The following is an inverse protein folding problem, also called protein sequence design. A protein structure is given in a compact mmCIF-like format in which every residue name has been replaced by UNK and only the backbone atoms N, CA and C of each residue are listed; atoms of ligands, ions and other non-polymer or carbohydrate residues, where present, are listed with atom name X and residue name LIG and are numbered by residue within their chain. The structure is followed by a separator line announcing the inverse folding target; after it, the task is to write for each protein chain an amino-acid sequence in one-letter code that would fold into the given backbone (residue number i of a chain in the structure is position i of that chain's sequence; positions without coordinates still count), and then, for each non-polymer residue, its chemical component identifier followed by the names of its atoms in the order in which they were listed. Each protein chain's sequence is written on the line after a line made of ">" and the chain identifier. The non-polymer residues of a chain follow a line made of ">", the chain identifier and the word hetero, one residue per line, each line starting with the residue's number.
data_IF_993257952053
#
_entry.id   IF_993257952053
#
_cell.length_a   1.000
_cell.length_b   1.000
_cell.length_c   1.000
_cell.angle_alpha   90.00
_cell.angle_beta   90.00
_cell.angle_gamma   90.00
#
_symmetry.space_group_name_H-M   'P 1'
#
loop_
_entity.id
_entity.type
_entity.pdbx_description
1 polymer ?
#
# COMPACT_ATOMS: atom_id res chain seq x y z
N UNK A 1 -21.78 8.15 -22.82
CA UNK A 1 -20.76 8.13 -23.33
C UNK A 1 -20.53 9.72 -21.91
N UNK A 2 -19.83 9.52 -21.00
CA UNK A 2 -18.75 10.69 -20.55
C UNK A 2 -18.17 10.42 -19.15
N UNK A 3 -17.07 9.98 -19.66
CA UNK A 3 -15.55 9.40 -19.21
C UNK A 3 -15.41 10.82 -18.20
N UNK A 4 -16.29 10.81 -16.82
CA UNK A 4 -15.73 11.26 -15.72
C UNK A 4 -14.51 10.13 -15.34
N UNK A 5 -13.20 10.26 -16.42
CA UNK A 5 -11.62 9.70 -15.42
C UNK A 5 -11.92 10.20 -14.01
N UNK A 6 -12.28 9.58 -13.18
CA UNK A 6 -11.02 9.35 -12.01
C UNK A 6 -10.10 10.32 -11.67
N UNK A 7 -10.17 11.22 -12.10
CA UNK A 7 -9.55 12.16 -11.25
C UNK A 7 -9.48 12.46 -9.70
N UNK A 8 -10.39 12.12 -9.00
CA UNK A 8 -10.82 11.91 -7.82
C UNK A 8 -10.21 10.60 -7.04
N UNK A 9 -10.07 9.42 -8.00
CA UNK A 9 -9.29 7.81 -7.59
C UNK A 9 -7.73 8.23 -7.72
N UNK A 10 -7.30 8.85 -8.57
CA UNK A 10 -6.00 8.86 -8.77
C UNK A 10 -5.57 9.95 -7.69
N UNK A 11 -6.05 10.74 -7.61
CA UNK A 11 -5.71 11.80 -6.19
C UNK A 11 -6.01 11.64 -5.24
N UNK A 12 -6.93 10.45 -4.60
CA UNK A 12 -6.96 9.78 -4.13
C UNK A 12 -5.99 8.76 -3.56
N UNK A 13 -5.49 8.13 -4.44
CA UNK A 13 -4.21 6.59 -4.47
C UNK A 13 -3.14 8.01 -3.50
N UNK A 14 -2.61 8.70 -4.96
CA UNK A 14 -1.80 9.31 -4.31
C UNK A 14 -1.77 10.27 -3.00
N UNK A 15 -2.80 10.39 -1.88
CA UNK A 15 -2.96 10.61 -0.83
C UNK A 15 -2.76 9.60 0.16
N UNK A 16 -3.38 8.03 0.01
CA UNK A 16 -2.74 7.15 0.12
C UNK A 16 -1.24 6.22 0.20
N UNK A 17 -0.25 7.08 -1.10
CA UNK A 17 0.46 6.35 -1.57
C UNK A 17 1.29 7.37 -0.82
N UNK A 18 1.41 9.02 -0.27
CA UNK A 18 2.04 9.96 0.21
C UNK A 18 1.88 9.28 1.84
N UNK A 19 0.60 8.85 2.02
CA UNK A 19 0.74 8.73 3.65
C UNK A 19 1.19 7.28 4.04
N UNK A 20 1.35 6.22 2.89
CA UNK A 20 1.80 5.32 3.21
C UNK A 20 3.78 5.46 3.52
N UNK A 21 4.34 6.38 2.15
CA UNK A 21 5.74 6.41 2.27
C UNK A 21 5.70 7.45 4.12
N UNK A 22 4.69 8.42 4.51
CA UNK A 22 5.22 8.45 5.78
C UNK A 22 5.31 7.90 6.91
N UNK A 23 4.19 6.83 7.04
CA UNK A 23 4.17 5.39 7.84
C UNK A 23 5.61 4.72 8.00
N UNK A 24 5.76 4.61 6.63
CA UNK A 24 7.49 3.77 6.39
C UNK A 24 8.51 4.83 6.90
N UNK A 25 8.59 6.06 6.61
CA UNK A 25 9.65 6.54 6.98
C UNK A 25 9.84 6.93 8.37
N UNK A 26 8.83 7.48 9.23
CA UNK A 26 8.71 6.72 11.04
C UNK A 26 9.60 5.80 11.29
N UNK A 27 9.28 4.53 10.96
CA UNK A 27 9.70 3.56 11.40
C UNK A 27 10.77 3.07 10.48
N UNK A 28 11.36 3.76 9.75
CA UNK A 28 12.88 3.73 8.93
C UNK A 28 14.05 2.93 9.65
N UNK A 29 13.97 2.99 11.31
CA UNK A 29 14.88 2.47 12.15
C UNK A 29 14.92 0.65 11.89
N UNK A 30 13.20 0.20 12.12
CA UNK A 30 13.52 -1.00 12.14
C UNK A 30 13.26 -1.54 11.44
N UNK A 31 12.93 -1.04 10.20
CA UNK A 31 12.07 -1.53 8.99
C UNK A 31 13.36 -2.02 7.98
N UNK A 32 13.68 -3.18 7.57
CA UNK A 32 15.03 -3.39 6.55
C UNK A 32 14.84 -2.91 5.25
N UNK A 33 16.17 -2.54 4.55
CA UNK A 33 15.72 -2.14 3.27
C UNK A 33 14.95 -3.01 1.89
N UNK A 34 15.02 -4.84 2.14
CA UNK A 34 13.78 -5.32 1.07
C UNK A 34 12.76 -5.09 1.90
N UNK A 35 12.64 -4.96 2.55
CA UNK A 35 10.84 -5.16 3.15
C UNK A 35 10.16 -3.55 3.33
N UNK A 36 11.12 -2.43 3.14
CA UNK A 36 10.64 -1.09 2.99
C UNK A 36 10.30 -1.11 1.22
N UNK A 37 11.67 -1.74 0.23
CA UNK A 37 11.07 -1.98 -1.01
C UNK A 37 10.15 -2.71 -1.44
N UNK A 38 10.16 -3.49 -0.63
CA UNK A 38 8.67 -4.59 -1.32
C UNK A 38 7.32 -3.79 -0.95
N UNK A 39 6.83 -3.09 0.33
CA UNK A 39 6.30 -1.90 0.28
C UNK A 39 5.77 -1.07 -0.31
N UNK A 40 7.34 -0.27 -1.07
CA UNK A 40 7.15 0.70 -2.12
C UNK A 40 6.54 0.13 -3.04
N UNK A 41 7.54 -0.87 -3.82
CA UNK A 41 7.05 -1.16 -5.10
C UNK A 41 5.35 -1.70 -5.30
N UNK A 42 5.08 -2.60 -4.00
CA UNK A 42 3.40 -2.77 -4.04
C UNK A 42 2.15 -1.62 -4.17
N UNK A 43 2.69 0.01 -3.63
CA UNK A 43 2.36 0.73 -3.43
C UNK A 43 2.64 1.72 -4.69
N UNK A 44 3.56 1.57 -5.36
CA UNK A 44 3.48 2.39 -6.77
C UNK A 44 2.87 1.34 -8.04
N UNK A 45 3.43 0.10 -8.01
CA UNK A 45 2.52 -0.36 -8.63
C UNK A 45 0.71 -0.75 -8.89
N UNK A 46 0.24 -0.29 -7.55
CA UNK A 46 -1.00 -0.23 -6.67
C UNK A 46 -1.48 1.42 -7.58
N UNK A 47 -0.64 2.58 -7.18
CA UNK A 47 -0.73 4.00 -7.83
C UNK A 47 -1.10 4.38 -9.53
N UNK A 48 0.14 2.95 -9.67
CA UNK A 48 0.06 3.12 -11.52
C UNK A 48 -1.13 2.20 -12.40
N UNK A 49 -1.42 1.07 -11.48
CA UNK A 49 -2.89 -0.31 -11.96
C UNK A 49 -1.96 -0.91 -12.41
N UNK A 50 -0.44 -1.54 -12.26
CA UNK A 50 0.41 -2.14 -12.80
C UNK A 50 0.06 -3.69 -13.03
N UNK A 51 -0.01 -4.43 -13.81
CA UNK A 51 -0.22 -5.70 -13.88
C UNK A 51 -0.41 -6.88 -12.60
N UNK A 52 0.94 -6.54 -12.11
CA UNK A 52 1.41 -6.90 -11.09
C UNK A 52 0.82 -6.55 -9.62
N UNK A 53 0.35 -5.77 -9.81
CA UNK A 53 -0.03 -4.67 -8.62
C UNK A 53 -1.26 -5.48 -7.21
N UNK A 54 -1.44 -6.55 -7.92
CA UNK A 54 -2.13 -7.28 -6.85
C UNK A 54 -1.84 -8.63 -6.31
N UNK A 55 -0.04 -8.84 -6.68
CA UNK A 55 0.48 -9.91 -6.71
C UNK A 55 1.62 -9.52 -5.27
N UNK A 56 2.14 -7.98 -5.67
CA UNK A 56 2.52 -7.11 -5.08
C UNK A 56 2.39 -7.13 -3.75
N UNK A 57 1.16 -6.44 -3.60
CA UNK A 57 0.03 -6.41 -2.57
C UNK A 57 0.02 -7.45 -1.17
N UNK A 58 -0.11 -8.91 -2.36
CA UNK A 58 -0.15 -9.92 -1.28
C UNK A 58 1.10 -9.91 -0.39
N UNK A 59 2.72 -9.77 -1.60
CA UNK A 59 3.60 -10.02 -0.83
C UNK A 59 3.83 -8.72 0.20
N UNK A 60 3.60 -7.31 -0.16
CA UNK A 60 3.32 -6.87 0.86
C UNK A 60 2.73 -6.90 2.53
N UNK A 61 2.06 -7.76 2.19
CA UNK A 61 1.15 -7.84 3.30
C UNK A 61 1.75 -9.18 4.05
N UNK A 62 2.27 -9.83 3.77
CA UNK A 62 2.77 -11.18 3.96
C UNK A 62 4.42 -10.70 5.09
N UNK A 63 4.86 -9.39 4.49
CA UNK A 63 5.73 -8.51 4.64
C UNK A 63 5.16 -8.17 6.38
N UNK A 64 3.83 -7.45 5.59
CA UNK A 64 3.71 -6.84 7.18
C UNK A 64 2.95 -7.93 8.36
N UNK A 65 2.45 -8.97 8.17
CA UNK A 65 2.18 -10.28 8.98
C UNK A 65 3.56 -10.73 9.61
N UNK A 66 4.54 -10.68 8.86
CA UNK A 66 5.94 -11.27 9.14
C UNK A 66 6.66 -10.23 10.54
N UNK A 67 6.43 -8.89 10.76
CA UNK A 67 6.72 -7.84 10.97
C UNK A 67 6.04 -8.22 12.35
N UNK A 68 4.86 -8.01 12.65
CA UNK A 68 4.34 -8.61 13.81
C UNK A 68 4.18 -9.94 14.46
N UNK A 69 4.37 -10.64 13.35
CA UNK A 69 4.79 -12.02 14.09
C UNK A 69 5.94 -12.51 15.04
N UNK A 70 7.56 -11.63 14.09
CA UNK A 70 8.00 -11.41 14.87
C UNK A 70 8.51 -10.89 16.17
N UNK A 71 7.26 -9.84 16.19
CA UNK A 71 7.79 -8.70 17.55
C UNK A 71 8.41 -7.44 17.27
N UNK A 72 8.62 -7.06 15.97
CA UNK A 72 9.19 -5.98 15.70
C UNK A 72 8.56 -4.70 14.91
N UNK A 73 6.99 -5.10 14.85
CA UNK A 73 6.17 -4.24 14.91
C UNK A 73 4.75 -4.08 15.81
N UNK A 74 4.55 -3.44 15.77
CA UNK A 74 2.90 -3.69 17.00
C UNK A 74 1.65 -3.84 15.69
N UNK A 75 1.03 -4.73 15.83
CA UNK A 75 -0.32 -4.81 15.09
C UNK A 75 -1.02 -3.54 14.57
N UNK A 76 -1.25 -2.90 15.59
CA UNK A 76 -1.91 -1.26 14.71
C UNK A 76 -1.36 -0.71 14.01
N UNK A 77 0.17 -0.44 14.14
CA UNK A 77 0.97 0.24 13.05
C UNK A 77 0.60 -0.54 11.50
N UNK A 78 1.32 -1.66 11.60
CA UNK A 78 0.99 -2.74 10.68
C UNK A 78 -0.34 -2.68 9.85
N UNK A 79 -1.36 -2.66 10.70
CA UNK A 79 -2.94 -2.25 10.17
C UNK A 79 -2.86 -1.06 9.23
N UNK A 80 -2.05 0.30 10.18
CA UNK A 80 -2.52 1.12 8.88
C UNK A 80 -1.61 1.54 8.19
N UNK A 81 -0.34 0.58 7.94
CA UNK A 81 0.13 0.71 6.74
C UNK A 81 -0.60 -0.18 5.40
N UNK A 82 -1.27 -1.35 5.81
CA UNK A 82 -1.96 -2.37 5.40
C UNK A 82 -3.35 -1.66 4.91
N UNK A 83 -3.82 -0.45 5.20
CA UNK A 83 -5.14 0.22 4.81
C UNK A 83 -4.64 1.51 4.27
N UNK A 84 -3.49 1.97 4.28
CA UNK A 84 -2.64 3.18 3.27
C UNK A 84 -2.63 2.41 1.64
N UNK A 85 -1.87 0.73 2.04
CA UNK A 85 -1.41 0.11 0.92
C UNK A 85 -2.81 -0.19 0.11
N UNK A 86 -3.80 -0.54 0.46
CA UNK A 86 -5.18 -1.13 0.46
C UNK A 86 -5.41 0.48 -0.76
N UNK A 87 -5.56 1.37 -0.10
CA UNK A 87 -5.95 2.70 -0.49
C UNK A 87 -4.88 3.15 -1.76
N UNK A 88 -3.84 2.62 -2.22
CA UNK A 88 -3.34 3.07 -3.17
C UNK A 88 -4.15 2.11 -4.58
N UNK A 89 -4.67 1.48 -4.17
CA UNK A 89 -5.20 0.78 -5.35
C UNK A 89 -6.82 1.36 -5.83
N UNK A 90 -7.35 1.40 -6.98
CA UNK A 90 -8.49 1.98 -7.26
C UNK A 90 -9.83 0.95 -6.71
N UNK A 91 -10.55 1.66 -6.10
CA UNK A 91 -12.22 0.67 -6.01
C UNK A 91 -12.80 0.68 -7.14
N UNK A 92 -12.43 -0.74 -7.37
CA UNK A 92 -12.91 -1.22 -8.58
C UNK A 92 -14.23 -1.71 -7.90
N UNK A 93 -15.38 -0.43 -8.52
CA UNK A 93 -16.46 -0.59 -8.36
C UNK A 93 -17.22 -1.56 -8.94
N UNK A 94 -17.30 -3.32 -8.21
CA UNK A 94 -17.90 -4.27 -9.25
C UNK A 94 -19.07 -4.01 -9.29
N UNK A 95 -19.77 -3.28 -10.37
CA UNK A 95 -21.53 -3.13 -10.25
C UNK A 95 -21.84 -4.57 -9.98
N UNK A 96 -22.32 -5.17 -9.55
CA UNK A 96 -23.56 -6.06 -9.48
C UNK A 96 -24.30 -6.19 -10.81
#
# INVERSE_FOLDING_TARGET
>A
MNDAFSTGSLAERGRCHTRLRELLADRAAILHAPERESLLDAADALLFDEPDGAQKRAVAREVLAALVDSDRWLPEPAAEVAAALDGCSAARYVRA
#
